data_IF_269036715826
#
_entry.id   IF_269036715826
#
_cell.length_a   1.000
_cell.length_b   1.000
_cell.length_c   1.000
_cell.angle_alpha   90.00
_cell.angle_beta   90.00
_cell.angle_gamma   90.00
#
_symmetry.space_group_name_H-M   'P 1'
#
loop_
_entity.id
_entity.type
_entity.pdbx_description
1 polymer ?
#
# COMPACT_ATOMS: atom_id res chain seq x y z
N UNK A 1 17.00 14.68 -1.92
CA UNK A 1 15.54 13.81 -2.72
C UNK A 1 14.89 13.56 -1.90
N UNK A 2 13.55 13.18 -2.11
CA UNK A 2 12.67 12.71 -1.14
C UNK A 2 12.06 11.94 -1.87
N UNK A 3 12.14 9.93 -0.97
CA UNK A 3 11.75 9.27 -1.73
C UNK A 3 10.17 8.53 -1.49
N UNK A 4 9.38 7.71 -2.06
CA UNK A 4 8.12 7.38 -1.42
C UNK A 4 8.49 5.61 -1.48
N UNK A 5 7.92 5.29 -0.41
CA UNK A 5 7.77 3.85 -0.02
C UNK A 5 5.88 3.10 0.37
N UNK A 6 5.96 2.29 -0.44
CA UNK A 6 4.49 1.85 -0.60
C UNK A 6 4.55 0.67 0.40
N UNK A 7 3.61 0.44 1.26
CA UNK A 7 3.82 -0.60 2.23
C UNK A 7 2.39 -1.10 2.29
N UNK A 8 1.94 -2.19 1.28
CA UNK A 8 0.73 -3.19 1.27
C UNK A 8 0.84 -4.97 2.55
N UNK A 9 -0.15 -5.21 1.97
CA UNK A 9 -0.68 -6.17 2.81
C UNK A 9 -2.48 -6.31 3.56
N UNK A 10 -2.84 -7.58 3.74
CA UNK A 10 -4.04 -7.97 4.21
C UNK A 10 -4.34 -7.46 5.29
N UNK A 11 -5.69 -7.15 5.66
CA UNK A 11 -6.05 -6.60 6.94
C UNK A 11 -5.20 -7.14 7.85
N UNK A 12 -5.16 -6.21 9.05
CA UNK A 12 -4.44 -7.08 9.97
C UNK A 12 -3.17 -7.88 10.00
N UNK A 13 -2.41 -7.62 8.89
CA UNK A 13 -0.82 -8.42 8.81
C UNK A 13 0.56 -7.49 9.51
N UNK A 14 0.42 -6.49 10.44
CA UNK A 14 1.25 -5.76 10.59
C UNK A 14 1.70 -4.39 9.90
N UNK A 15 1.12 -4.35 8.60
CA UNK A 15 1.63 -3.20 7.73
C UNK A 15 1.41 -1.48 8.58
N UNK A 16 0.62 -1.54 9.50
CA UNK A 16 0.11 -0.32 9.87
C UNK A 16 1.05 -0.20 11.39
N UNK A 17 1.46 -0.97 11.60
CA UNK A 17 2.51 -1.16 12.95
C UNK A 17 3.91 -0.89 12.30
N UNK A 18 4.57 -1.68 11.63
CA UNK A 18 5.82 -1.47 10.85
C UNK A 18 6.00 0.13 10.41
N UNK A 19 4.77 0.70 9.65
CA UNK A 19 4.60 2.55 9.03
C UNK A 19 5.33 2.79 10.28
N UNK A 20 4.60 2.91 11.09
CA UNK A 20 4.55 3.78 12.49
C UNK A 20 5.75 3.45 13.24
N UNK A 21 6.01 2.41 13.53
CA UNK A 21 7.36 1.96 13.90
C UNK A 21 8.53 2.52 12.75
N UNK A 22 8.63 2.36 11.77
CA UNK A 22 9.29 3.32 10.83
C UNK A 22 9.39 4.85 11.05
N UNK A 23 7.69 5.65 11.09
CA UNK A 23 7.79 7.28 11.43
C UNK A 23 8.61 7.44 12.75
N UNK A 24 8.61 6.51 13.87
CA UNK A 24 9.24 7.02 14.80
C UNK A 24 11.02 7.23 14.89
N UNK A 25 11.57 6.15 13.71
CA UNK A 25 12.81 6.46 14.10
C UNK A 25 13.28 7.47 13.83
N UNK A 26 12.22 8.43 12.48
CA UNK A 26 12.95 9.86 12.26
C UNK A 26 11.53 10.56 12.05
N UNK A 27 10.81 11.18 12.86
CA UNK A 27 9.98 11.62 12.83
C UNK A 27 9.67 12.68 12.42
N UNK A 28 10.80 13.69 12.02
CA UNK A 28 10.49 15.07 11.45
C UNK A 28 11.10 14.80 9.88
N UNK A 29 11.86 13.30 9.49
CA UNK A 29 12.00 13.09 7.95
C UNK A 29 11.33 11.99 7.78
N UNK A 30 9.88 12.06 7.99
CA UNK A 30 9.06 10.51 7.83
C UNK A 30 7.43 11.13 7.59
N UNK A 31 6.85 11.28 6.61
CA UNK A 31 5.45 11.58 6.51
C UNK A 31 4.66 10.32 6.34
N UNK A 32 3.95 10.07 6.88
CA UNK A 32 2.72 8.44 6.83
C UNK A 32 1.49 9.14 6.22
N UNK A 33 1.43 7.74 4.79
CA UNK A 33 -0.02 8.72 4.05
C UNK A 33 -0.82 7.02 4.85
N UNK A 34 -2.24 7.03 5.34
CA UNK A 34 -2.62 6.21 5.48
C UNK A 34 -3.97 6.04 4.95
N UNK A 35 -3.73 4.93 3.56
CA UNK A 35 -5.03 4.64 2.32
C UNK A 35 -6.15 4.67 3.27
N UNK A 36 -6.12 4.03 4.82
CA UNK A 36 -7.55 4.13 5.07
C UNK A 36 -8.55 5.53 5.36
N UNK A 37 -7.93 6.48 5.32
CA UNK A 37 -7.91 8.04 5.65
C UNK A 37 -8.86 8.33 4.51
N UNK A 38 -8.54 7.50 3.24
CA UNK A 38 -9.21 8.19 1.98
C UNK A 38 -10.11 7.33 0.82
N UNK A 39 -10.96 6.64 1.98
CA UNK A 39 -11.79 6.01 1.61
C UNK A 39 -12.97 6.86 0.64
N UNK A 40 -13.99 6.74 -0.03
CA UNK A 40 -14.84 8.11 -0.75
C UNK A 40 -15.98 7.91 0.35
N UNK A 41 -16.49 9.06 0.21
CA UNK A 41 -17.30 9.16 1.60
C UNK A 41 -18.56 8.48 1.58
N UNK A 42 -18.78 7.61 2.35
CA UNK A 42 -20.19 6.64 2.87
C UNK A 42 -21.28 7.33 2.45
N UNK A 43 -21.22 8.74 2.15
CA UNK A 43 -22.59 9.38 1.76
C UNK A 43 -22.89 9.58 0.44
N UNK A 44 -22.23 9.32 -0.66
CA UNK A 44 -21.84 9.59 -2.02
C UNK A 44 -22.25 8.36 -2.43
N UNK A 45 -23.66 8.22 -2.91
CA UNK A 45 -23.80 6.68 -3.17
C UNK A 45 -23.11 6.87 -5.13
N UNK A 46 -22.62 7.90 -5.40
CA UNK A 46 -22.21 7.63 -6.81
C UNK A 46 -20.88 7.43 -7.11
N UNK A 47 -20.36 7.09 -5.80
CA UNK A 47 -18.70 7.18 -6.06
C UNK A 47 -18.56 5.98 -4.79
N UNK A 48 -17.56 5.33 -5.38
CA UNK A 48 -17.14 3.70 -4.66
C UNK A 48 -17.85 2.49 -5.67
N UNK A 49 -17.54 1.34 -5.02
CA UNK A 49 -17.90 0.45 -5.42
C UNK A 49 -18.86 -0.19 -3.87
N UNK A 50 -19.69 -0.68 -3.86
CA UNK A 50 -20.90 -0.78 -2.97
C UNK A 50 -21.19 -2.30 -2.72
N UNK A 51 -21.31 -2.45 -1.88
CA UNK A 51 -22.26 -4.12 -1.59
C UNK A 51 -22.86 -4.20 -0.28
N UNK A 52 -23.42 -5.37 0.13
CA UNK A 52 -24.27 -5.58 1.00
C UNK A 52 -23.55 -6.49 1.64
N UNK A 53 -23.57 -5.75 3.48
CA UNK A 53 -22.71 -6.50 4.44
C UNK A 53 -23.55 -7.74 5.13
N UNK A 54 -23.21 -8.42 5.63
CA UNK A 54 -23.83 -9.22 6.41
C UNK A 54 -25.03 -9.72 7.34
N UNK A 55 -25.14 -8.19 7.82
CA UNK A 55 -26.24 -7.61 8.24
C UNK A 55 -27.51 -7.20 7.45
N UNK A 56 -27.17 -7.40 5.95
CA UNK A 56 -28.23 -6.62 4.60
C UNK A 56 -28.22 -5.61 4.73
N UNK A 57 -27.45 -4.64 5.00
CA UNK A 57 -27.31 -3.35 5.04
C UNK A 57 -26.29 -3.12 3.64
N UNK A 58 -26.73 -2.38 2.68
CA UNK A 58 -25.82 -1.47 1.61
C UNK A 58 -24.55 -0.84 2.12
N UNK A 59 -23.74 -1.30 1.99
CA UNK A 59 -22.26 -0.78 2.63
C UNK A 59 -21.25 -0.24 1.29
N UNK A 60 -20.34 0.76 1.59
CA UNK A 60 -19.74 0.84 0.84
C UNK A 60 -18.26 -0.51 0.45
N UNK A 61 -17.58 -1.13 -0.12
CA UNK A 61 -17.00 -2.17 -0.32
C UNK A 61 -15.45 -1.58 0.69
N UNK A 62 -15.03 -1.84 1.46
CA UNK A 62 -14.20 -1.29 2.27
C UNK A 62 -12.55 -2.11 2.04
N UNK A 63 -13.83 -3.26 0.50
CA UNK A 63 -12.05 -4.59 0.74
C UNK A 63 -11.79 -3.99 -1.00
N UNK A 64 -12.27 -3.05 -1.44
CA UNK A 64 -12.24 -2.65 -3.26
C UNK A 64 -11.31 -1.36 -3.46
N UNK A 65 -10.40 -1.43 -3.97
CA UNK A 65 -9.86 -0.72 -4.75
C UNK A 65 -10.86 0.52 -4.88
N UNK A 66 -11.50 0.06 -6.10
CA UNK A 66 -12.12 1.17 -6.53
C UNK A 66 -13.22 2.04 -5.49
N UNK A 67 -13.39 1.67 -3.99
CA UNK A 67 -13.65 2.17 -2.59
C UNK A 67 -13.03 3.38 -2.29
N UNK A 68 -11.55 3.44 -2.86
CA UNK A 68 -10.51 4.68 -2.79
C UNK A 68 -10.45 6.12 -3.49
N UNK A 69 -10.75 6.97 -2.68
CA UNK A 69 -10.83 8.07 -3.72
C UNK A 69 -9.10 8.46 -3.83
N UNK A 70 -8.66 7.65 -4.83
CA UNK A 70 -7.17 7.57 -5.53
C UNK A 70 -6.62 9.65 -5.96
N UNK A 71 -7.81 10.05 -6.09
CA UNK A 71 -7.30 11.97 -6.48
C UNK A 71 -6.73 12.33 -5.52
N UNK A 72 -7.82 12.23 -3.93
CA UNK A 72 -7.72 12.39 -2.52
C UNK A 72 -6.08 11.89 -2.05
N UNK A 73 -5.78 10.39 -2.48
CA UNK A 73 -4.21 9.86 -2.32
C UNK A 73 -3.23 10.52 -3.04
N UNK A 74 -3.37 10.72 -4.12
CA UNK A 74 -2.39 11.34 -5.38
C UNK A 74 -2.12 12.44 -4.30
N UNK A 75 -3.17 13.94 -4.01
CA UNK A 75 -3.06 14.63 -3.62
C UNK A 75 -1.97 15.09 -2.60
N UNK A 76 -2.62 13.81 -1.10
CA UNK A 76 -1.94 13.64 -0.12
C UNK A 76 -0.06 13.70 -0.02
N UNK A 77 0.05 12.35 -1.00
CA UNK A 77 1.22 12.14 -1.25
C UNK A 77 1.85 13.65 -1.75
N UNK A 78 1.52 14.07 -2.90
CA UNK A 78 2.03 15.13 -3.39
C UNK A 78 2.20 16.53 -2.52
N UNK A 79 1.12 16.47 -1.33
CA UNK A 79 1.48 18.29 -0.22
C UNK A 79 2.69 17.34 1.02
N UNK A 80 2.66 15.54 1.14
CA UNK A 80 3.77 14.92 1.61
C UNK A 80 5.25 15.11 1.42
N UNK A 81 5.22 15.38 -0.08
CA UNK A 81 6.52 15.11 -0.72
C UNK A 81 7.12 16.92 -1.04
N UNK A 82 5.68 17.38 -0.56
CA UNK A 82 6.68 19.04 -0.53
C UNK A 82 6.92 19.82 0.67
N UNK A 83 6.87 18.70 1.46
CA UNK A 83 6.90 19.34 3.28
C UNK A 83 8.31 19.18 3.10
N UNK A 84 9.16 20.51 3.47
CA UNK A 84 10.45 20.89 3.80
C UNK A 84 10.80 19.95 5.05
N UNK A 85 12.25 19.23 5.00
CA UNK A 85 12.30 18.24 5.62
C UNK A 85 12.10 16.87 6.09
N UNK A 86 11.05 16.59 5.02
CA UNK A 86 10.47 15.33 4.55
C UNK A 86 11.82 14.47 3.55
N UNK A 87 11.77 13.53 4.72
CA UNK A 87 12.60 12.46 2.97
C UNK A 87 12.21 11.03 2.91
N UNK A 88 11.50 11.11 3.69
CA UNK A 88 10.23 10.03 2.65
C UNK A 88 9.08 9.74 2.86
N UNK A 89 8.23 9.94 2.47
CA UNK A 89 6.49 9.77 2.47
C UNK A 89 6.71 7.85 2.58
N UNK A 90 5.82 7.46 3.60
CA UNK A 90 5.36 6.34 3.89
C UNK A 90 3.61 6.39 3.41
N UNK A 91 3.49 5.54 2.07
CA UNK A 91 2.35 5.34 1.52
C UNK A 91 1.69 4.13 2.35
N UNK A 92 0.80 3.60 3.38
CA UNK A 92 0.37 2.61 3.88
C UNK A 92 -1.10 1.90 3.79
N UNK A 93 -1.49 1.00 3.29
CA UNK A 93 -2.59 0.39 3.13
C UNK A 93 -2.74 -1.09 2.35
N UNK A 94 -4.51 -1.49 2.40
CA UNK A 94 -5.01 -2.84 1.47
C UNK A 94 -4.16 -2.70 -0.20
N UNK A 95 -4.63 -1.44 -0.01
CA UNK A 95 -4.06 -1.39 -1.77
C UNK A 95 -3.08 -0.54 -2.19
N UNK A 96 -2.12 -0.25 -1.57
CA UNK A 96 -0.93 0.72 -1.93
C UNK A 96 -0.18 0.15 -3.00
N UNK A 97 0.03 -1.15 -3.05
CA UNK A 97 0.60 -1.88 -4.44
C UNK A 97 -0.48 -2.35 -5.27
N UNK A 98 -1.83 -2.08 -5.24
CA UNK A 98 -2.75 -2.25 -6.24
C UNK A 98 -3.52 -1.12 -6.94
N UNK A 99 -3.26 0.80 -6.25
CA UNK A 99 -3.29 1.61 -6.98
C UNK A 99 -2.52 2.05 -7.91
N UNK A 100 -2.69 2.48 -8.54
CA UNK A 100 -1.56 3.28 -10.09
C UNK A 100 -1.39 4.18 -9.13
N UNK A 101 -2.46 5.08 -8.43
CA UNK A 101 -1.77 6.12 -7.87
C UNK A 101 -0.90 6.12 -6.74
N UNK A 102 -0.73 5.19 -5.80
CA UNK A 102 0.65 4.60 -5.39
C UNK A 102 1.55 4.39 -6.04
N UNK A 103 1.46 2.72 -6.37
CA UNK A 103 2.68 2.31 -7.41
C UNK A 103 3.28 2.77 -8.52
N UNK A 104 2.79 3.84 -8.62
CA UNK A 104 3.88 4.41 -9.85
C UNK A 104 4.42 5.40 -9.40
N UNK A 105 4.43 5.60 -8.33
CA UNK A 105 4.73 7.06 -7.21
C UNK A 105 6.10 6.37 -6.67
N UNK A 106 5.44 5.05 -5.74
CA UNK A 106 6.77 4.39 -4.92
C UNK A 106 7.97 3.83 -5.61
N UNK A 107 9.22 4.58 -5.32
CA UNK A 107 10.55 3.71 -5.00
C UNK A 107 10.72 2.32 -4.88
N UNK A 108 9.94 2.39 -3.49
CA UNK A 108 10.26 0.73 -2.81
C UNK A 108 8.61 0.26 -2.59
N UNK A 109 8.72 -0.78 -2.76
CA UNK A 109 7.20 -1.54 -2.68
C UNK A 109 7.79 -2.79 -1.79
N UNK A 110 6.87 -2.42 -0.54
CA UNK A 110 7.01 -3.74 0.64
C UNK A 110 5.52 -4.45 0.59
N UNK A 111 5.46 -5.61 0.38
CA UNK A 111 4.08 -6.44 0.74
C UNK A 111 4.59 -7.21 2.44
N UNK A 112 3.70 -6.83 3.11
CA UNK A 112 3.70 -7.54 4.31
C UNK A 112 2.83 -9.00 4.46
N UNK A 113 3.17 -10.16 4.63
CA UNK A 113 2.58 -11.37 4.28
C UNK A 113 2.48 -11.84 5.32
N UNK A 114 1.04 -12.57 5.78
CA UNK A 114 1.12 -13.14 6.90
C UNK A 114 -0.14 -13.83 6.32
N UNK A 115 -0.47 -15.49 7.47
CA UNK A 115 -0.96 -16.56 7.05
C UNK A 115 -2.19 -15.49 7.40
N UNK A 116 -4.09 -16.13 6.58
CA UNK A 116 -5.25 -15.66 6.62
C UNK A 116 -5.57 -15.92 8.31
N UNK A 117 -5.58 -16.80 8.86
CA UNK A 117 -5.76 -17.08 10.33
C UNK A 117 -5.25 -16.28 11.67
N UNK A 118 -4.13 -16.66 11.46
CA UNK A 118 -3.32 -15.24 11.97
C UNK A 118 -3.82 -13.96 12.43
N UNK A 119 -4.17 -13.40 10.65
CA UNK A 119 -4.29 -12.19 10.48
C UNK A 119 -6.18 -11.86 11.09
N UNK A 120 -6.92 -12.84 10.64
CA UNK A 120 -8.25 -13.15 11.33
C UNK A 120 -8.47 -13.04 12.59
N UNK A 121 -7.32 -14.27 13.77
CA UNK A 121 -7.36 -13.62 14.88
C UNK A 121 -7.10 -12.50 15.48
N UNK A 122 -5.75 -12.02 14.95
CA UNK A 122 -5.57 -10.37 15.39
C UNK A 122 -6.38 -9.35 15.19
N UNK A 123 -7.00 -9.65 14.31
CA UNK A 123 -8.08 -8.28 13.63
C UNK A 123 -9.73 -8.73 15.16
N UNK A 124 -9.39 -9.80 15.25
CA UNK A 124 -10.91 -9.88 16.21
C UNK A 124 -10.56 -9.96 17.69
N UNK A 125 -9.07 -10.30 18.39
CA UNK A 125 -8.52 -9.80 19.17
C UNK A 125 -8.85 -8.05 19.54
N UNK A 126 -7.82 -7.08 18.43
CA UNK A 126 -8.41 -5.78 18.65
C UNK A 126 -9.45 -5.33 18.54
N UNK A 127 -10.92 -6.06 17.47
CA UNK A 127 -11.96 -5.63 17.90
C UNK A 127 -12.83 -5.47 19.21
N UNK A 128 -12.31 -6.92 20.05
CA UNK A 128 -12.76 -7.30 21.36
C UNK A 128 -11.89 -6.17 22.35
N UNK A 129 -10.64 -6.33 22.39
CA UNK A 129 -10.04 -5.97 23.63
C UNK A 129 -9.39 -4.42 23.14
N UNK A 130 -9.63 -3.75 22.27
CA UNK A 130 -9.08 -2.39 21.93
C UNK A 130 -10.55 -1.61 21.64
N UNK A 131 -11.39 -2.09 20.39
CA UNK A 131 -12.52 -1.30 20.15
C UNK A 131 -13.81 -1.62 20.88
N UNK A 132 -13.82 -2.78 21.88
CA UNK A 132 -14.87 -3.06 22.33
C UNK A 132 -16.20 -3.13 21.90
N UNK A 133 -16.18 -3.79 21.03
CA UNK A 133 -17.28 -4.32 19.83
C UNK A 133 -16.91 -5.97 19.81
N UNK A 134 -18.12 -6.42 19.35
CA UNK A 134 -18.08 -7.59 19.48
C UNK A 134 -18.16 -7.79 17.80
N UNK A 135 -17.01 -9.58 17.58
CA UNK A 135 -16.67 -9.51 16.65
C UNK A 135 -17.87 -9.80 15.23
N UNK A 136 -18.50 -10.66 15.64
CA UNK A 136 -19.70 -11.24 14.79
C UNK A 136 -20.07 -10.87 13.83
N UNK A 137 -19.96 -9.69 13.60
CA UNK A 137 -20.42 -8.54 12.35
C UNK A 137 -19.06 -8.87 11.12
N UNK A 138 -17.63 -8.99 11.71
CA UNK A 138 -16.70 -8.84 11.11
C UNK A 138 -16.34 -10.23 10.75
N UNK A 139 -16.40 -11.57 11.25
CA UNK A 139 -16.58 -12.74 10.73
C UNK A 139 -17.71 -12.92 9.90
N UNK A 140 -18.96 -12.64 10.05
CA UNK A 140 -19.78 -13.17 9.11
C UNK A 140 -19.61 -11.98 7.62
N UNK A 141 -19.18 -11.62 8.11
CA UNK A 141 -18.29 -10.50 6.81
C UNK A 141 -17.43 -11.22 5.94
N UNK A 142 -16.02 -11.78 6.70
CA UNK A 142 -15.00 -12.19 6.32
C UNK A 142 -15.64 -13.79 5.44
N UNK A 143 -16.08 -14.14 6.06
CA UNK A 143 -16.85 -15.50 5.13
C UNK A 143 -18.40 -15.24 4.23
N UNK A 144 -18.24 -13.98 4.33
CA UNK A 144 -19.18 -13.74 3.07
C UNK A 144 -18.11 -13.01 2.01
N UNK A 145 -17.20 -12.42 2.16
CA UNK A 145 -17.12 -11.77 0.94
C UNK A 145 -15.34 -11.98 1.08
N UNK A 146 -15.04 -11.04 2.58
CA UNK A 146 -13.99 -10.77 2.75
C UNK A 146 -12.61 -11.45 2.34
N UNK A 147 -12.45 -12.52 2.21
CA UNK A 147 -11.38 -13.81 1.54
C UNK A 147 -11.68 -13.64 0.20
N UNK A 148 -12.24 -13.65 -0.65
CA UNK A 148 -12.59 -13.46 -1.81
C UNK A 148 -12.02 -11.99 -2.85
N UNK A 149 -12.39 -11.18 -1.81
CA UNK A 149 -11.68 -9.73 -2.08
C UNK A 149 -10.22 -9.26 -1.73
N UNK A 150 -9.95 -10.60 -0.70
CA UNK A 150 -8.23 -10.23 -0.12
C UNK A 150 -7.68 -10.29 -1.95
N UNK A 151 -7.90 -12.02 -1.66
CA UNK A 151 -7.85 -12.73 -3.19
C UNK A 151 -7.58 -11.95 -4.56
N UNK A 152 -8.73 -11.53 -4.64
CA UNK A 152 -9.09 -10.76 -6.12
C UNK A 152 -8.28 -9.53 -5.55
N UNK A 153 -8.09 -8.31 -5.04
CA UNK A 153 -7.49 -6.84 -4.73
C UNK A 153 -6.65 -6.84 -3.94
N UNK A 154 -6.13 -7.80 -3.59
CA UNK A 154 -4.66 -7.23 -2.11
C UNK A 154 -4.09 -8.44 -2.47
N UNK A 155 -3.46 -10.05 -2.27
CA UNK A 155 -2.79 -10.75 -2.36
C UNK A 155 -2.01 -10.88 -3.95
N UNK A 156 -2.58 -10.88 -4.48
CA UNK A 156 -1.94 -10.19 -6.07
C UNK A 156 -1.10 -9.36 -5.84
N UNK A 157 -0.86 -8.10 -5.11
CA UNK A 157 0.12 -7.35 -5.35
C UNK A 157 1.23 -7.59 -4.61
N UNK A 158 1.13 -8.95 -3.86
CA UNK A 158 2.97 -9.30 -3.15
C UNK A 158 3.88 -9.76 -4.38
N UNK A 159 3.17 -9.82 -5.56
CA UNK A 159 3.95 -10.09 -6.77
C UNK A 159 5.12 -9.31 -7.44
N UNK A 160 4.40 -7.86 -7.17
CA UNK A 160 4.76 -6.63 -7.60
C UNK A 160 5.89 -6.39 -6.04
N UNK A 161 5.87 -6.67 -5.41
CA UNK A 161 7.09 -5.91 -4.07
C UNK A 161 8.16 -6.11 -4.32
N UNK A 162 8.77 -5.47 -3.56
CA UNK A 162 10.24 -5.46 -4.07
C UNK A 162 11.01 -5.95 -2.93
N UNK A 163 10.39 -5.92 -1.82
CA UNK A 163 10.86 -6.79 -0.37
C UNK A 163 9.39 -7.31 0.04
N UNK A 164 8.88 -8.77 0.33
CA UNK A 164 8.36 -9.20 1.35
C UNK A 164 8.66 -9.22 2.93
N UNK A 165 8.27 -8.78 3.96
CA UNK A 165 7.93 -9.00 4.86
C UNK A 165 7.38 -9.97 5.51
N UNK A 166 8.15 -11.24 6.55
CA UNK A 166 6.90 -11.71 7.11
C UNK A 166 6.33 -11.02 8.71
N UNK A 167 4.93 -10.54 8.38
CA UNK A 167 4.25 -10.46 9.52
C UNK A 167 3.99 -11.40 10.46
N UNK A 168 4.61 -12.30 10.65
CA UNK A 168 4.70 -12.93 12.07
C UNK A 168 5.61 -12.56 13.06
N UNK A 169 6.88 -12.10 12.02
CA UNK A 169 7.97 -11.47 13.30
C UNK A 169 7.40 -10.46 13.76
N UNK A 170 8.42 -10.34 14.88
CA UNK A 170 8.18 -9.05 15.59
C UNK A 170 8.56 -7.93 15.56
N UNK A 171 7.98 -6.74 15.63
CA UNK A 171 8.00 -5.36 15.52
C UNK A 171 9.30 -5.19 14.87
N UNK A 172 10.20 -5.22 15.81
CA UNK A 172 12.00 -4.66 15.17
C UNK A 172 12.69 -5.30 13.91
N UNK A 173 12.07 -6.78 14.36
CA UNK A 173 12.79 -7.51 13.24
C UNK A 173 12.14 -6.89 11.60
N UNK A 174 11.05 -6.85 11.78
CA UNK A 174 10.14 -6.58 10.56
C UNK A 174 10.32 -4.80 10.24
N UNK A 175 11.20 -4.18 11.04
CA UNK A 175 11.50 -2.81 11.16
C UNK A 175 12.96 -2.90 10.28
N UNK A 176 13.88 -3.91 11.05
CA UNK A 176 15.23 -3.61 10.66
C UNK A 176 15.33 -4.38 9.08
N UNK A 177 14.09 -5.23 8.53
CA UNK A 177 13.88 -5.36 7.35
C UNK A 177 13.60 -4.15 5.79
N UNK A 178 12.95 -3.14 6.94
CA UNK A 178 12.64 -2.21 5.93
C UNK A 178 13.65 -1.16 6.08
N UNK A 179 14.15 -0.74 7.30
CA UNK A 179 15.70 -0.23 7.03
C UNK A 179 16.53 -0.19 6.42
N UNK A 180 16.71 -1.65 6.34
CA UNK A 180 17.86 -2.08 5.20
C UNK A 180 17.74 -1.57 3.68
N UNK A 181 16.42 -1.29 3.23
CA UNK A 181 16.23 -1.11 2.01
C UNK A 181 16.31 0.86 2.00
N UNK A 182 15.18 1.22 2.79
CA UNK A 182 15.58 2.88 2.82
C UNK A 182 16.28 3.18 3.75
N UNK A 183 17.28 2.78 4.49
CA UNK A 183 18.57 3.14 5.21
C UNK A 183 19.13 4.05 4.42
N UNK A 184 19.85 3.95 3.33
CA UNK A 184 20.94 4.56 2.61
C UNK A 184 20.12 6.28 2.12
N UNK A 185 18.89 6.49 2.06
CA UNK A 185 18.16 7.41 1.64
C UNK A 185 17.89 7.99 3.34
N UNK A 186 17.71 7.91 4.46
CA UNK A 186 17.65 8.27 5.45
C UNK A 186 18.66 8.73 6.31
N UNK A 187 19.79 8.23 6.28
CA UNK A 187 21.28 7.96 6.58
C UNK A 187 22.20 9.48 5.73
N UNK A 188 22.00 9.70 4.45
CA UNK A 188 22.35 10.66 3.80
C UNK A 188 22.73 12.03 4.24
N UNK A 189 23.44 12.62 4.98
CA UNK A 189 23.63 13.92 5.61
C UNK A 189 23.05 14.96 4.47
N UNK A 190 21.87 15.89 4.71
CA UNK A 190 21.24 16.96 4.21
C UNK A 190 22.70 17.71 3.85
N UNK A 191 23.24 17.83 2.84
CA UNK A 191 24.18 18.79 2.18
C UNK A 191 23.46 20.25 2.03
N UNK A 192 23.47 21.24 2.85
CA UNK A 192 23.02 22.35 3.18
C UNK A 192 23.22 23.11 2.10
N UNK A 193 23.84 22.92 1.28
CA UNK A 193 24.00 23.75 -0.08
C UNK A 193 23.26 23.05 -1.59
N UNK A 194 23.14 21.89 -1.49
CA UNK A 194 22.45 21.16 -2.81
C UNK A 194 20.72 22.18 -2.79
N UNK A 195 20.90 22.84 -3.73
CA UNK A 195 19.70 23.17 -4.75
C UNK A 195 19.11 21.81 -5.30
N UNK A 196 17.87 21.77 -5.76
CA UNK A 196 17.21 20.99 -5.96
C UNK A 196 17.30 21.27 -7.63
N UNK A 197 18.91 20.63 -8.13
CA UNK A 197 18.39 20.84 -9.72
C UNK A 197 17.72 19.60 -9.87
N UNK A 198 17.05 19.50 -11.23
CA UNK A 198 16.08 18.59 -11.78
C UNK A 198 16.46 17.37 -11.72
N UNK A 199 16.35 16.29 -10.88
CA UNK A 199 17.04 15.20 -11.36
C UNK A 199 16.17 14.18 -12.89
N UNK A 200 17.40 13.89 -13.60
CA UNK A 200 17.40 13.44 -14.98
C UNK A 200 16.93 11.95 -14.91
N UNK A 201 15.18 11.63 -15.02
CA UNK A 201 14.72 10.89 -15.01
C UNK A 201 15.55 9.69 -15.62
N UNK A 202 16.04 8.52 -15.04
CA UNK A 202 16.69 7.72 -16.07
C UNK A 202 15.29 6.83 -16.93
N UNK A 203 15.96 6.72 -18.78
CA UNK A 203 15.00 6.59 -18.99
C UNK A 203 14.78 4.93 -19.38
N UNK A 204 13.60 4.28 -18.97
CA UNK A 204 13.44 3.09 -19.70
C UNK A 204 13.80 2.89 -20.74
N UNK A 205 14.68 1.79 -20.79
CA UNK A 205 15.14 1.30 -22.02
C UNK A 205 13.53 0.42 -22.88
N UNK A 206 13.00 1.09 -24.18
CA UNK A 206 12.27 0.32 -25.19
C UNK A 206 12.78 -0.70 -25.71
N UNK A 207 11.98 -1.92 -24.63
CA UNK A 207 11.87 -3.10 -25.46
C UNK A 207 12.01 -3.08 -26.95
N UNK A 208 12.57 -3.45 -27.89
CA UNK A 208 12.59 -3.62 -29.20
C UNK A 208 11.98 -4.80 -29.25
N UNK A 209 11.10 -4.99 -29.88
CA UNK A 209 9.95 -6.02 -30.17
C UNK A 209 10.97 -6.92 -31.45
N UNK A 210 11.43 -7.86 -31.95
CA UNK A 210 12.22 -8.20 -33.12
C UNK A 210 10.93 -8.45 -34.07
N UNK A 211 10.51 -7.58 -35.06
CA UNK A 211 9.67 -8.15 -36.40
C UNK A 211 9.84 -9.10 -36.84
N UNK A 212 9.29 -9.70 -36.43
CA UNK A 212 9.00 -10.78 -37.48
C UNK A 212 8.59 -10.64 -39.18
N UNK A 213 9.57 -11.44 -39.81
CA UNK A 213 9.39 -11.37 -41.40
C UNK A 213 8.65 -12.15 -41.70
N UNK A 214 7.52 -11.99 -42.32
CA UNK A 214 6.22 -12.74 -42.82
C UNK A 214 6.60 -12.95 -44.24
N UNK A 215 7.05 -14.04 -44.93
CA UNK A 215 7.85 -14.76 -46.15
C UNK A 215 6.27 -14.94 -46.85
N UNK A 216 6.02 -14.13 -48.09
CA UNK A 216 5.07 -14.06 -49.05
C UNK A 216 4.95 -15.70 -49.42
N UNK A 217 3.54 -15.51 -49.42
CA UNK A 217 2.73 -17.53 -49.78
C UNK A 217 3.43 -17.54 -51.41
N UNK A 218 3.57 -18.52 -52.16
CA UNK A 218 3.77 -18.91 -53.02
C UNK A 218 2.64 -19.13 -53.95
N UNK A 219 1.95 -18.63 -54.84
CA UNK A 219 0.85 -18.81 -55.46
C UNK A 219 1.00 -20.16 -56.31
N UNK A 220 0.96 -21.14 -56.23
CA UNK A 220 0.57 -22.45 -57.48
C UNK A 220 -1.11 -23.18 -56.79
#
# INVERSE_FOLDING_TARGET
>A
MTGVLAVAGGTASGKSTLAEALSLQCPESIALVHLDDYYVPAHDPLRGVWTVSAGGHAILDWNHPGSIDEAAVSAAIDMALARPGVRLVVVEGLFALTLPSVRERADWRVYVDAPDDVRLARKILRKIEVQRQDPRLSLLNYLQSGRDRHVAHVAPSRAVADLVVDGTHEGPEMLAAVLGLVGPLLSAVPDPLSDPAPAARPRRARAVTPRTHQLPAAAV
#
